data_IF_191017612603
#
_entry.id   IF_191017612603
#
_cell.length_a   1.000
_cell.length_b   1.000
_cell.length_c   1.000
_cell.angle_alpha   90.00
_cell.angle_beta   90.00
_cell.angle_gamma   90.00
#
_symmetry.space_group_name_H-M   'P 1'
#
loop_
_entity.id
_entity.type
_entity.pdbx_description
1 polymer ?
#
# COMPACT_ATOMS: atom_id res chain seq x y z
N UNK A 1 36.61 21.76 -30.44
CA UNK A 1 36.29 20.67 -29.57
C UNK A 1 35.13 21.23 -29.21
N UNK A 2 33.76 20.71 -30.11
CA UNK A 2 32.10 21.65 -29.96
C UNK A 2 31.68 20.38 -29.49
N UNK A 3 31.12 20.62 -27.67
CA UNK A 3 30.69 19.84 -26.94
C UNK A 3 29.46 19.35 -27.47
N UNK A 4 28.18 18.68 -27.95
CA UNK A 4 27.32 18.04 -28.19
C UNK A 4 26.66 18.72 -27.08
N UNK A 5 25.82 19.54 -27.16
CA UNK A 5 24.63 19.36 -25.86
C UNK A 5 23.93 18.18 -25.71
N UNK A 6 23.60 16.98 -25.22
CA UNK A 6 22.93 16.13 -25.84
C UNK A 6 21.42 16.77 -25.02
N UNK A 7 20.82 16.60 -26.42
CA UNK A 7 19.01 17.06 -26.41
C UNK A 7 18.25 16.38 -25.44
N UNK A 8 17.90 16.55 -24.12
CA UNK A 8 17.78 15.99 -23.27
C UNK A 8 15.67 15.65 -24.30
N UNK A 9 15.62 14.65 -25.06
CA UNK A 9 14.96 14.49 -24.72
C UNK A 9 13.14 14.48 -24.51
N UNK A 10 11.95 15.21 -25.09
CA UNK A 10 11.15 15.67 -24.42
C UNK A 10 10.88 14.47 -24.23
N UNK A 11 10.21 14.33 -22.50
CA UNK A 11 9.18 13.74 -21.78
C UNK A 11 8.29 12.92 -22.73
N UNK A 12 8.54 11.82 -23.32
CA UNK A 12 7.19 11.23 -24.02
C UNK A 12 6.22 10.81 -23.02
N UNK A 13 5.39 11.44 -23.44
CA UNK A 13 3.28 11.18 -22.78
C UNK A 13 3.60 10.08 -21.88
N UNK A 14 3.36 10.10 -21.23
CA UNK A 14 2.76 8.28 -20.47
C UNK A 14 2.13 7.91 -21.35
N UNK A 15 2.53 6.64 -21.77
CA UNK A 15 1.47 5.71 -22.55
C UNK A 15 0.11 5.12 -21.56
N UNK A 16 -0.82 5.91 -21.43
CA UNK A 16 -1.82 6.12 -20.53
C UNK A 16 -2.46 4.60 -20.70
N UNK A 17 -2.56 3.96 -21.92
CA UNK A 17 -2.99 2.50 -21.91
C UNK A 17 -2.63 1.83 -21.27
N UNK A 18 -1.26 1.97 -21.15
CA UNK A 18 0.12 0.98 -19.87
C UNK A 18 -0.56 1.31 -18.75
N UNK A 19 -0.89 2.02 -18.12
CA UNK A 19 -1.52 1.72 -16.82
C UNK A 19 -2.93 2.16 -16.40
N UNK A 20 -4.11 2.62 -17.63
CA UNK A 20 -5.38 2.63 -17.36
C UNK A 20 -5.62 1.84 -17.87
N UNK A 21 -5.21 0.78 -18.38
CA UNK A 21 -5.81 -0.82 -18.76
C UNK A 21 -5.89 -1.19 -17.64
N UNK A 22 -4.42 -1.94 -17.21
CA UNK A 22 -4.73 -2.36 -15.87
C UNK A 22 -5.29 -1.90 -14.70
N UNK A 23 -5.48 -0.63 -14.44
CA UNK A 23 -6.26 0.23 -13.80
C UNK A 23 -7.61 -0.43 -13.44
N UNK A 24 -7.94 -0.31 -15.19
CA UNK A 24 -9.44 -0.65 -15.21
C UNK A 24 -9.74 -1.99 -14.76
N UNK A 25 -8.96 -3.03 -15.47
CA UNK A 25 -9.60 -4.62 -16.05
C UNK A 25 -9.22 -4.72 -14.53
N UNK A 26 -8.65 -4.84 -13.10
CA UNK A 26 -8.25 -5.07 -11.96
C UNK A 26 -9.26 -4.55 -11.22
N UNK A 27 -9.48 -2.95 -11.28
CA UNK A 27 -10.58 -2.80 -10.41
C UNK A 27 -12.09 -3.23 -10.65
N UNK A 28 -12.15 -2.79 -11.95
CA UNK A 28 -13.38 -3.88 -12.54
C UNK A 28 -13.98 -5.30 -11.80
N UNK A 29 -12.37 -6.57 -12.09
CA UNK A 29 -12.45 -7.91 -11.23
C UNK A 29 -12.62 -7.44 -9.56
N UNK A 30 -11.80 -6.84 -8.90
CA UNK A 30 -11.68 -6.72 -7.41
C UNK A 30 -13.12 -6.00 -6.79
N UNK A 31 -13.95 -5.09 -7.62
CA UNK A 31 -14.93 -4.70 -7.55
C UNK A 31 -15.96 -5.51 -7.43
N UNK A 32 -16.42 -6.27 -8.93
CA UNK A 32 -17.39 -6.95 -8.93
C UNK A 32 -17.18 -7.96 -8.39
N UNK A 33 -16.16 -8.54 -7.68
CA UNK A 33 -15.86 -9.69 -6.48
C UNK A 33 -16.27 -9.54 -5.50
N UNK A 34 -16.30 -8.60 -4.70
CA UNK A 34 -16.31 -7.48 -3.36
C UNK A 34 -18.22 -7.73 -3.38
N UNK A 35 -18.22 -7.23 -4.39
CA UNK A 35 -20.14 -6.40 -4.86
C UNK A 35 -20.94 -7.86 -5.08
N UNK A 36 -20.59 -8.60 -5.72
CA UNK A 36 -20.77 -9.99 -6.44
C UNK A 36 -21.27 -10.99 -4.44
N UNK A 37 -20.18 -11.23 -4.13
CA UNK A 37 -20.11 -11.96 -2.77
C UNK A 37 -20.85 -11.01 -2.05
N UNK A 38 -20.98 -9.98 -1.44
CA UNK A 38 -21.37 -8.80 -0.76
C UNK A 38 -23.29 -8.90 -1.09
N UNK A 39 -23.58 -9.01 -2.20
CA UNK A 39 -24.94 -8.85 -2.61
C UNK A 39 -25.77 -10.55 -2.51
N UNK A 40 -24.84 -11.84 -2.37
CA UNK A 40 -25.01 -13.15 -2.72
C UNK A 40 -25.36 -13.32 -0.67
N UNK A 41 -24.24 -12.43 0.05
CA UNK A 41 -24.55 -12.97 1.87
C UNK A 41 -26.28 -11.99 1.93
N UNK A 42 -26.79 -11.51 1.15
CA UNK A 42 -28.04 -10.82 1.25
C UNK A 42 -28.24 -10.27 2.48
N UNK A 43 -27.46 -9.52 3.75
CA UNK A 43 -27.97 -8.91 4.59
C UNK A 43 -27.06 -7.38 5.02
N UNK A 44 -25.71 -7.39 3.99
CA UNK A 44 -25.37 -5.99 4.25
C UNK A 44 -25.32 -5.11 3.35
N UNK A 45 -25.53 -4.10 3.70
CA UNK A 45 -25.89 -2.51 2.80
C UNK A 45 -24.42 -2.83 1.32
N UNK A 46 -24.63 -2.68 0.01
CA UNK A 46 -23.42 -2.61 -1.02
C UNK A 46 -22.17 -2.25 -0.62
N UNK A 47 -22.12 -1.06 -0.08
CA UNK A 47 -20.49 -0.63 -0.11
C UNK A 47 -19.98 -1.10 1.44
N UNK A 48 -20.67 -1.93 2.14
CA UNK A 48 -20.12 -2.31 3.55
C UNK A 48 -19.11 -3.90 3.49
N UNK A 49 -18.74 -4.14 2.13
CA UNK A 49 -18.09 -5.29 1.50
C UNK A 49 -16.66 -4.37 1.18
N UNK A 50 -16.28 -3.57 1.19
CA UNK A 50 -15.32 -2.53 1.16
C UNK A 50 -14.70 -1.58 2.60
N UNK A 51 -15.95 -1.65 3.30
CA UNK A 51 -15.43 -0.87 4.65
C UNK A 51 -15.09 -2.27 5.44
N UNK A 52 -14.94 -3.33 5.22
CA UNK A 52 -14.81 -4.39 6.89
C UNK A 52 -13.28 -4.40 7.71
N UNK A 53 -13.09 -4.50 8.69
CA UNK A 53 -12.64 -4.84 9.42
C UNK A 53 -11.82 -2.97 9.51
N UNK A 54 -10.28 -3.04 8.98
CA UNK A 54 -9.95 -1.45 9.26
C UNK A 54 -10.87 -0.68 8.73
N UNK A 55 -11.04 -0.86 7.69
CA UNK A 55 -12.31 -0.27 6.78
C UNK A 55 -13.22 0.27 7.70
N UNK A 56 -14.12 -0.53 8.91
CA UNK A 56 -15.07 0.40 9.65
C UNK A 56 -14.22 1.18 10.41
N UNK A 57 -13.11 1.22 10.98
CA UNK A 57 -12.79 1.83 11.68
C UNK A 57 -12.50 3.24 10.70
N UNK A 58 -12.02 3.47 10.11
CA UNK A 58 -11.43 4.29 9.05
C UNK A 58 -13.12 5.04 8.54
N UNK A 59 -14.29 4.36 8.45
CA UNK A 59 -15.71 5.01 8.37
C UNK A 59 -16.02 5.90 9.64
N UNK A 60 -15.63 5.45 10.26
CA UNK A 60 -16.32 5.60 11.66
C UNK A 60 -15.70 6.82 12.16
N UNK A 61 -14.28 6.97 12.38
CA UNK A 61 -13.73 7.96 12.21
C UNK A 61 -13.86 9.75 11.03
N UNK A 62 -13.83 9.10 10.17
CA UNK A 62 -14.11 9.66 9.25
C UNK A 62 -15.84 11.07 9.32
N UNK A 63 -16.60 9.81 10.10
CA UNK A 63 -17.64 10.37 10.54
C UNK A 63 -17.86 11.10 11.66
N UNK A 64 -17.24 10.62 12.73
CA UNK A 64 -17.58 11.11 13.86
C UNK A 64 -16.13 11.45 14.49
N UNK A 65 -14.88 11.55 14.13
CA UNK A 65 -13.66 12.04 14.60
C UNK A 65 -13.60 10.69 15.69
N UNK A 66 -12.23 11.01 16.36
CA UNK A 66 -11.97 9.90 17.65
C UNK A 66 -12.79 9.62 18.89
N UNK A 67 -13.64 9.07 18.18
CA UNK A 67 -15.16 9.27 19.34
C UNK A 67 -15.07 8.34 20.38
N UNK A 68 -14.09 7.35 20.48
CA UNK A 68 -13.50 6.38 22.06
C UNK A 68 -12.84 7.15 22.88
N UNK A 69 -12.90 6.99 24.28
CA UNK A 69 -11.72 7.76 25.15
C UNK A 69 -11.26 6.15 25.05
N UNK A 70 -9.28 6.50 25.09
CA UNK A 70 -8.94 5.36 25.31
C UNK A 70 -8.50 4.33 26.85
N UNK A 71 -9.23 3.61 26.80
CA UNK A 71 -8.98 2.39 27.76
C UNK A 71 -7.70 1.45 27.31
N UNK A 72 -7.09 0.84 28.10
CA UNK A 72 -5.99 -0.29 28.29
C UNK A 72 -6.77 -1.10 27.72
N UNK A 73 -6.36 -2.34 26.74
CA UNK A 73 -6.93 -3.39 26.42
C UNK A 73 -8.06 -3.53 25.44
N UNK A 74 -9.00 -2.62 24.76
CA UNK A 74 -10.15 -2.14 24.52
C UNK A 74 -9.84 -1.64 22.93
N UNK A 75 -10.00 -2.45 22.01
CA UNK A 75 -10.34 -2.28 20.75
C UNK A 75 -11.12 -0.40 20.91
N UNK A 76 -10.42 -0.02 20.11
CA UNK A 76 -10.26 2.13 19.79
C UNK A 76 -9.84 2.22 18.48
N UNK A 77 -10.70 3.56 18.01
CA UNK A 77 -10.02 3.85 16.88
C UNK A 77 -7.99 4.44 16.98
N UNK A 78 -7.82 4.54 18.06
CA UNK A 78 -6.24 5.79 18.36
C UNK A 78 -5.42 4.85 17.30
N UNK A 79 -5.40 3.28 16.67
CA UNK A 79 -4.49 2.76 16.30
C UNK A 79 -4.29 2.89 14.77
N UNK A 80 -5.68 3.76 14.17
CA UNK A 80 -5.64 4.69 13.18
C UNK A 80 -5.60 6.00 12.29
N UNK A 81 -4.62 6.07 11.62
CA UNK A 81 -3.81 7.20 11.70
C UNK A 81 -4.90 7.89 10.74
N UNK A 82 -4.64 9.56 10.87
CA UNK A 82 -5.98 10.29 10.61
C UNK A 82 -5.93 10.74 8.95
N UNK A 83 -4.93 10.77 8.35
CA UNK A 83 -4.93 11.26 6.64
C UNK A 83 -6.12 10.36 5.92
N UNK A 84 -6.09 9.07 6.39
CA UNK A 84 -7.28 8.59 5.35
C UNK A 84 -8.85 8.63 5.63
N UNK A 85 -8.82 8.88 7.27
CA UNK A 85 -10.13 9.37 7.37
C UNK A 85 -10.54 11.14 7.16
N UNK A 86 -9.17 11.62 7.15
CA UNK A 86 -9.81 13.09 6.70
C UNK A 86 -9.88 13.01 5.06
N UNK A 87 -9.44 12.53 4.55
CA UNK A 87 -9.61 12.05 3.28
C UNK A 87 -11.05 11.85 2.62
N UNK A 88 -11.23 10.77 3.48
CA UNK A 88 -13.06 9.97 3.41
C UNK A 88 -13.93 11.12 3.70
N UNK A 89 -13.96 11.93 5.08
CA UNK A 89 -14.41 13.06 5.22
C UNK A 89 -14.66 14.01 3.69
N UNK A 90 -13.31 14.47 3.30
CA UNK A 90 -13.21 15.82 2.23
C UNK A 90 -13.63 15.53 1.41
N UNK A 91 -14.11 13.91 0.50
CA UNK A 91 -14.68 13.14 -0.48
C UNK A 91 -16.50 13.22 -0.51
N UNK A 92 -16.58 12.69 1.46
CA UNK A 92 -18.13 12.68 2.07
C UNK A 92 -18.69 13.63 2.03
N UNK A 93 -17.94 14.87 1.92
CA UNK A 93 -18.72 16.25 1.55
C UNK A 93 -19.03 16.36 0.55
N UNK A 94 -18.80 15.88 -0.57
CA UNK A 94 -18.90 16.12 -2.35
C UNK A 94 -20.47 15.13 -1.94
N UNK A 95 -21.13 14.62 -1.15
CA UNK A 95 -22.40 13.65 -1.05
C UNK A 95 -22.39 11.86 -0.85
N UNK A 96 -21.18 11.80 -1.88
CA UNK A 96 -21.29 9.73 -1.39
C UNK A 96 -21.28 9.44 0.06
N UNK A 97 -21.53 8.28 0.47
CA UNK A 97 -21.33 7.47 1.77
C UNK A 97 -20.08 7.51 2.23
N UNK A 98 -19.33 7.91 3.52
CA UNK A 98 -17.72 7.28 3.88
C UNK A 98 -17.64 6.01 3.23
N UNK A 99 -17.79 5.11 3.32
CA UNK A 99 -17.84 3.82 2.48
C UNK A 99 -16.93 4.00 1.31
N UNK A 100 -18.09 4.95 0.17
CA UNK A 100 -17.86 5.07 -1.32
C UNK A 100 -16.88 6.18 -1.14
N UNK A 101 -16.46 7.20 -0.26
CA UNK A 101 -15.71 8.20 -0.30
C UNK A 101 -14.59 7.01 -0.11
N UNK A 102 -14.35 6.50 0.43
CA UNK A 102 -13.17 5.90 0.55
C UNK A 102 -12.33 4.78 -0.22
N UNK A 103 -13.50 4.13 -1.03
CA UNK A 103 -13.29 3.87 -1.74
C UNK A 103 -12.69 4.38 -3.57
N UNK A 104 -13.09 5.69 -3.82
CA UNK A 104 -13.19 6.65 -4.82
C UNK A 104 -12.03 7.34 -4.41
N UNK A 105 -11.45 7.18 -3.35
CA UNK A 105 -10.35 7.74 -2.80
C UNK A 105 -8.95 6.67 -2.79
N UNK A 106 -9.40 5.48 -2.59
CA UNK A 106 -8.14 4.55 -3.27
C UNK A 106 -7.99 4.31 -4.39
N UNK A 107 -9.21 4.51 -5.06
CA UNK A 107 -8.83 3.67 -6.26
C UNK A 107 -7.80 4.92 -7.04
N UNK A 108 -8.22 6.43 -7.14
CA UNK A 108 -7.77 7.72 -7.47
C UNK A 108 -6.00 7.39 -6.62
N UNK A 109 -6.06 7.29 -5.48
CA UNK A 109 -4.57 6.65 -5.12
C UNK A 109 -4.32 5.48 -5.68
N UNK A 110 -4.52 4.35 -6.13
CA UNK A 110 -3.72 3.31 -6.59
C UNK A 110 -3.70 3.58 -7.95
N UNK A 111 -4.33 4.65 -8.65
CA UNK A 111 -3.81 4.31 -10.63
C UNK A 111 -2.74 5.68 -10.13
N UNK A 112 -2.72 6.61 -9.40
CA UNK A 112 -1.71 7.36 -9.22
C UNK A 112 -0.12 6.65 -8.89
N UNK A 113 -0.50 5.36 -8.10
CA UNK A 113 0.48 4.49 -7.59
C UNK A 113 1.23 3.95 -8.90
N UNK A 114 -0.23 3.72 -9.90
CA UNK A 114 0.67 2.50 -11.02
C UNK A 114 1.36 3.43 -11.86
N UNK A 115 0.60 4.53 -11.86
CA UNK A 115 1.20 6.05 -12.64
C UNK A 115 3.16 5.79 -12.45
N UNK A 116 3.53 6.06 -11.25
CA UNK A 116 4.45 6.20 -10.28
C UNK A 116 5.14 4.77 -10.46
N UNK A 117 4.51 3.90 -10.51
CA UNK A 117 5.25 2.28 -10.40
C UNK A 117 5.63 2.53 -12.48
N UNK A 118 4.92 2.21 -13.00
CA UNK A 118 5.29 2.45 -14.62
C UNK A 118 6.49 3.02 -14.65
N UNK A 119 6.59 4.45 -14.20
CA UNK A 119 8.08 5.74 -14.37
C UNK A 119 9.09 4.86 -13.98
N UNK A 120 8.79 4.63 -12.56
CA UNK A 120 10.42 4.13 -11.45
C UNK A 120 10.81 2.70 -12.27
N UNK A 121 9.53 1.88 -12.75
CA UNK A 121 9.94 0.55 -13.79
C UNK A 121 10.72 0.87 -14.78
N UNK A 122 10.43 2.32 -15.57
CA UNK A 122 10.90 2.48 -16.96
C UNK A 122 12.16 3.22 -16.84
N UNK A 123 12.45 3.66 -15.67
CA UNK A 123 13.59 4.47 -15.60
C UNK A 123 15.00 3.14 -15.79
N UNK A 124 14.65 2.22 -14.82
CA UNK A 124 15.57 1.16 -14.05
C UNK A 124 15.76 0.10 -15.27
N UNK A 125 14.58 -0.42 -15.89
CA UNK A 125 14.33 -1.26 -17.27
C UNK A 125 13.89 -0.64 -18.37
N UNK A 126 12.97 -1.38 -18.85
CA UNK A 126 12.41 -1.23 -20.27
C UNK A 126 10.95 -0.84 -20.24
N UNK A 127 10.02 -0.67 -21.35
CA UNK A 127 8.65 -0.20 -21.53
C UNK A 127 8.41 -1.77 -20.95
N UNK A 128 8.20 -2.49 -21.84
CA UNK A 128 7.92 -3.93 -22.04
C UNK A 128 7.75 -4.43 -19.60
N UNK A 129 9.39 -4.50 -19.08
CA UNK A 129 9.04 -4.32 -17.79
C UNK A 129 8.27 -3.82 -16.72
N UNK A 130 7.81 -2.26 -17.61
CA UNK A 130 7.35 -1.67 -16.42
C UNK A 130 5.48 -1.66 -16.88
N UNK A 131 5.55 -2.06 -18.08
CA UNK A 131 3.93 -2.92 -18.28
C UNK A 131 3.98 -3.83 -17.43
N UNK A 132 4.49 -4.79 -17.36
CA UNK A 132 4.24 -5.63 -16.71
C UNK A 132 4.68 -5.89 -15.25
N UNK A 133 5.33 -4.49 -14.42
CA UNK A 133 5.56 -4.46 -13.77
C UNK A 133 3.80 -3.81 -13.16
N UNK A 134 3.16 -3.14 -13.69
CA UNK A 134 2.09 -2.14 -13.29
C UNK A 134 0.64 -3.90 -13.20
N UNK A 135 1.02 -4.78 -14.38
CA UNK A 135 0.18 -5.62 -14.02
C UNK A 135 0.24 -6.53 -13.28
N UNK A 136 1.53 -6.97 -12.77
CA UNK A 136 2.00 -7.83 -11.77
C UNK A 136 0.61 -6.85 -10.57
N UNK A 137 1.16 -6.21 -9.72
CA UNK A 137 0.55 -5.37 -8.93
C UNK A 137 -1.20 -5.42 -9.09
N UNK A 138 -1.48 -4.91 -9.91
CA UNK A 138 -2.66 -5.03 -10.29
C UNK A 138 -3.81 -6.09 -10.54
N UNK A 139 -3.12 -7.12 -10.85
CA UNK A 139 -3.50 -8.14 -10.51
C UNK A 139 -3.01 -9.43 -9.46
N UNK A 140 -2.26 -8.62 -8.87
CA UNK A 140 -1.61 -9.18 -7.20
C UNK A 140 -3.11 -9.72 -6.53
N UNK A 141 -2.39 -11.01 -6.19
CA UNK A 141 -4.10 -11.99 -5.24
C UNK A 141 -4.22 -10.74 -4.36
N UNK A 142 -3.88 -10.10 -3.38
CA UNK A 142 -3.35 -9.31 -2.46
C UNK A 142 -4.11 -7.53 -2.70
N UNK A 143 -4.11 -7.36 -4.18
CA UNK A 143 -4.65 -6.30 -4.54
C UNK A 143 -6.26 -5.86 -3.99
N UNK A 144 -6.76 -6.45 -4.21
CA UNK A 144 -8.35 -6.46 -3.78
C UNK A 144 -8.27 -5.40 -2.83
N UNK A 145 -7.48 -5.24 -1.83
CA UNK A 145 -6.89 -4.21 -0.93
C UNK A 145 -7.21 -2.66 -1.55
N UNK A 146 -6.35 -2.78 -2.46
CA UNK A 146 -6.67 -1.47 -3.14
C UNK A 146 -8.28 -0.91 -3.42
N UNK A 147 -9.06 -2.04 -3.72
CA UNK A 147 -10.45 -1.56 -3.78
C UNK A 147 -11.16 -1.31 -2.26
N UNK A 148 -10.43 -1.80 -1.25
CA UNK A 148 -11.50 -1.93 0.27
C UNK A 148 -10.71 -0.22 0.79
N UNK A 149 -11.64 0.20 1.74
CA UNK A 149 -11.23 1.47 2.76
C UNK A 149 -10.37 0.99 3.58
N UNK A 150 -8.92 0.97 3.13
CA UNK A 150 -8.13 0.55 3.68
C UNK A 150 -6.51 1.66 3.39
N UNK A 151 -5.46 2.12 4.10
CA UNK A 151 -4.57 3.02 3.75
C UNK A 151 -3.71 2.64 2.74
N UNK A 152 -3.84 1.07 2.01
CA UNK A 152 -2.99 0.92 1.58
C UNK A 152 -2.56 1.81 0.25
N UNK A 153 -3.66 1.97 -0.80
CA UNK A 153 -3.31 2.57 -2.15
C UNK A 153 -2.84 3.79 -1.48
N UNK A 154 -3.59 4.36 -0.88
CA UNK A 154 -2.69 5.97 -0.48
C UNK A 154 -1.31 5.60 -0.07
N UNK A 155 -0.71 4.95 1.21
CA UNK A 155 0.51 4.55 1.24
C UNK A 155 1.29 4.04 -0.67
N UNK A 156 1.03 2.77 -0.99
CA UNK A 156 1.92 2.85 -1.92
C UNK A 156 1.88 3.92 -2.98
N UNK A 157 0.96 4.74 -3.46
CA UNK A 157 0.79 6.05 -3.83
C UNK A 157 2.38 6.99 -3.56
N UNK A 158 2.23 6.77 -2.19
CA UNK A 158 2.86 8.03 -1.85
C UNK A 158 4.67 7.43 -1.77
N UNK A 159 4.67 6.48 -1.03
CA UNK A 159 5.64 5.70 -1.06
C UNK A 159 6.48 5.56 -2.80
N UNK A 160 5.85 5.60 -3.55
CA UNK A 160 6.84 5.51 -4.87
C UNK A 160 7.03 6.62 -5.54
N UNK A 161 6.02 7.60 -5.35
CA UNK A 161 6.39 8.77 -5.51
C UNK A 161 7.30 9.27 -4.77
N UNK A 162 7.88 8.97 -3.55
CA UNK A 162 8.50 9.63 -2.81
C UNK A 162 9.97 9.22 -2.85
N UNK A 163 9.54 8.31 -4.11
CA UNK A 163 11.15 7.27 -4.01
C UNK A 163 11.59 8.10 -5.77
N UNK A 164 10.27 8.39 -6.52
CA UNK A 164 10.73 8.82 -8.16
C UNK A 164 11.33 9.68 -7.91
N UNK A 165 10.29 11.18 -7.12
CA UNK A 165 10.79 12.71 -6.62
C UNK A 165 12.15 12.68 -6.28
N UNK A 166 12.26 12.11 -5.07
CA UNK A 166 13.98 11.82 -5.21
C UNK A 166 15.11 11.84 -6.26
N UNK A 167 14.97 10.65 -6.92
CA UNK A 167 15.66 10.53 -7.89
C UNK A 167 15.79 11.67 -8.95
N UNK A 168 14.51 12.76 -8.90
CA UNK A 168 14.44 13.26 -10.17
C UNK A 168 14.77 14.77 -9.37
N UNK A 169 15.64 14.35 -8.40
CA UNK A 169 15.83 15.45 -7.55
C UNK A 169 14.84 17.17 -6.84
N UNK A 170 13.52 16.47 -6.68
CA UNK A 170 12.60 17.02 -6.37
C UNK A 170 12.25 17.22 -4.85
N UNK A 171 12.78 17.16 -4.09
CA UNK A 171 13.32 16.88 -2.31
C UNK A 171 11.89 17.59 -1.96
N UNK A 172 11.24 18.88 -2.04
CA UNK A 172 10.38 19.12 -1.55
C UNK A 172 9.02 18.52 -2.08
N UNK A 173 8.85 18.20 -3.36
CA UNK A 173 7.51 17.08 -3.61
C UNK A 173 7.42 15.64 -2.88
N UNK A 174 8.91 15.72 -3.16
CA UNK A 174 8.98 13.82 -2.04
C UNK A 174 8.65 14.38 -0.69
N UNK A 175 8.99 15.21 0.49
CA UNK A 175 8.19 15.31 1.38
C UNK A 175 7.44 15.51 1.41
N UNK A 176 6.33 16.10 0.80
CA UNK A 176 4.91 15.84 0.35
C UNK A 176 4.04 14.91 0.29
N UNK A 177 5.25 13.61 -0.69
CA UNK A 177 4.52 12.41 -0.20
C UNK A 177 5.29 11.32 0.73
N UNK A 178 6.20 11.92 1.44
CA UNK A 178 6.91 11.44 2.24
C UNK A 178 5.43 11.84 3.92
N UNK A 179 4.55 12.84 3.65
CA UNK A 179 4.16 13.24 5.10
C UNK A 179 2.81 12.22 4.68
N UNK A 180 2.54 12.44 3.45
CA UNK A 180 1.02 11.34 3.11
C UNK A 180 1.42 10.27 3.78
N UNK A 181 2.92 8.93 3.54
CA UNK A 181 3.17 8.06 3.83
C UNK A 181 3.13 8.11 5.17
N UNK A 182 3.87 8.50 6.12
CA UNK A 182 3.97 8.24 7.37
C UNK A 182 2.82 9.12 8.35
N UNK A 183 1.33 9.68 7.69
CA UNK A 183 0.15 9.71 8.18
C UNK A 183 -0.95 9.17 7.47
N UNK A 184 -0.54 8.08 6.81
CA UNK A 184 -1.95 7.32 6.54
C UNK A 184 -1.42 5.91 7.26
N UNK A 185 -0.26 5.73 7.71
CA UNK A 185 -0.47 4.23 8.61
C UNK A 185 1.19 4.24 9.48
N UNK A 186 1.50 3.56 10.24
CA UNK A 186 2.56 3.84 11.35
C UNK A 186 3.51 3.10 10.35
N UNK A 187 3.50 2.47 9.55
CA UNK A 187 4.75 1.92 8.59
C UNK A 187 5.56 2.99 7.60
N UNK A 188 4.58 4.24 7.41
CA UNK A 188 5.40 5.57 6.80
C UNK A 188 6.81 5.53 7.39
N UNK A 189 6.89 5.34 8.50
CA UNK A 189 8.44 5.91 8.88
C UNK A 189 9.25 4.42 8.61
N UNK A 190 9.22 3.43 8.17
CA UNK A 190 10.22 2.73 7.87
C UNK A 190 10.53 2.89 6.41
N UNK A 191 9.22 3.51 5.32
CA UNK A 191 9.67 4.25 4.48
C UNK A 191 10.29 5.04 4.38
N UNK A 192 9.93 6.13 4.99
CA UNK A 192 10.72 7.18 5.78
C UNK A 192 12.65 6.46 6.03
N UNK A 193 12.82 5.92 6.50
CA UNK A 193 13.90 5.28 7.18
C UNK A 193 14.52 4.63 5.67
N UNK A 194 13.98 3.97 4.46
CA UNK A 194 14.32 3.32 3.30
C UNK A 194 15.01 4.66 2.23
N UNK A 195 14.20 5.60 2.44
CA UNK A 195 13.88 7.05 1.73
C UNK A 195 15.46 7.28 2.05
N UNK A 196 15.42 7.59 3.10
CA UNK A 196 16.98 8.28 4.14
C UNK A 196 17.70 7.43 3.37
N UNK A 197 17.62 6.27 3.31
CA UNK A 197 18.43 5.13 2.67
C UNK A 197 18.97 5.72 1.35
N UNK A 198 18.31 5.98 0.63
CA UNK A 198 17.83 6.56 -0.88
C UNK A 198 18.90 7.48 -0.89
N UNK A 199 18.85 8.84 -0.21
CA UNK A 199 19.38 9.83 -0.30
C UNK A 199 20.84 9.83 0.42
N UNK A 200 21.43 8.42 1.36
CA UNK A 200 22.56 8.06 0.67
C UNK A 200 23.23 8.99 2.22
N UNK A 201 22.39 9.41 3.47
CA UNK A 201 22.31 10.27 4.47
C UNK A 201 22.68 11.65 4.10
N UNK A 202 22.91 12.16 2.69
CA UNK A 202 22.76 13.48 2.86
C UNK A 202 21.65 14.28 3.75
N UNK A 203 22.23 14.70 4.71
CA UNK A 203 21.65 15.41 5.93
C UNK A 203 20.32 16.69 5.55
N UNK A 204 21.30 17.43 4.31
CA UNK A 204 20.28 18.48 4.25
C UNK A 204 18.97 17.89 3.35
N UNK A 205 19.55 16.87 2.53
CA UNK A 205 18.50 16.49 1.79
C UNK A 205 17.53 15.50 2.74
N UNK A 206 17.70 14.86 3.37
CA UNK A 206 16.46 14.14 4.60
C UNK A 206 16.09 15.08 4.74
N UNK A 207 16.52 16.48 5.83
CA UNK A 207 16.02 17.27 6.33
C UNK A 207 14.81 17.55 5.54
N UNK A 208 15.21 18.19 4.40
CA UNK A 208 13.96 18.39 3.65
C UNK A 208 12.84 17.81 3.26
N UNK A 209 13.85 16.12 3.12
CA UNK A 209 12.50 15.62 2.44
C UNK A 209 11.95 14.60 3.97
N UNK A 210 12.41 14.39 4.99
CA UNK A 210 11.96 13.98 6.20
C UNK A 210 11.70 14.10 7.36
N UNK A 211 11.75 15.70 7.57
CA UNK A 211 11.29 16.39 8.03
C UNK A 211 10.18 16.93 8.49
N UNK A 212 9.76 17.76 7.25
CA UNK A 212 8.28 17.69 7.70
C UNK A 212 7.29 16.62 7.81
N UNK A 213 7.63 15.33 7.37
CA UNK A 213 7.07 14.07 7.82
C UNK A 213 7.26 14.13 9.79
N UNK A 214 7.97 14.22 9.91
CA UNK A 214 8.54 13.75 11.06
C UNK A 214 7.92 15.20 12.04
N UNK A 215 8.00 16.46 11.30
CA UNK A 215 6.79 17.49 12.18
C UNK A 215 5.41 16.90 12.32
N UNK A 216 4.88 16.77 11.30
CA UNK A 216 3.20 15.78 10.96
C UNK A 216 3.05 15.12 11.90
N UNK A 217 3.94 14.03 12.05
CA UNK A 217 3.97 13.12 13.42
C UNK A 217 3.88 13.21 14.70
N UNK A 218 5.13 14.61 14.92
CA UNK A 218 5.11 15.24 16.40
C UNK A 218 3.61 15.75 16.26
N UNK A 219 2.99 16.29 15.46
CA UNK A 219 1.62 16.93 15.70
C UNK A 219 0.56 15.93 15.97
N UNK A 220 0.50 14.75 15.20
CA UNK A 220 -0.20 13.68 15.97
C UNK A 220 0.06 13.42 17.00
N UNK A 221 1.82 13.14 17.64
CA UNK A 221 1.80 12.41 18.92
C UNK A 221 1.25 13.75 19.68
N UNK A 222 1.31 15.03 19.73
CA UNK A 222 0.67 15.76 20.63
C UNK A 222 -0.73 15.79 20.30
N UNK A 223 -1.68 15.59 19.13
CA UNK A 223 -2.92 15.26 19.05
C UNK A 223 -3.53 14.12 20.02
N UNK A 224 -2.89 13.27 20.26
CA UNK A 224 -3.10 11.76 20.94
C UNK A 224 -2.62 12.42 22.56
N UNK A 225 -1.14 13.31 23.00
CA UNK A 225 -1.31 13.12 24.09
C UNK A 225 -2.39 14.50 24.64
N UNK A 226 -2.97 15.56 24.29
CA UNK A 226 -3.78 15.78 24.01
C UNK A 226 -5.32 15.35 24.89
N UNK A 227 -5.68 14.40 23.86
CA UNK A 227 -7.04 13.69 24.20
C UNK A 227 -6.87 12.59 24.75
N UNK A 228 -6.19 11.68 25.16
CA UNK A 228 -5.80 9.95 25.85
C UNK A 228 -4.70 10.63 27.00
N UNK A 229 -3.58 11.52 27.10
CA UNK A 229 -2.63 11.69 28.32
C UNK A 229 -1.52 11.15 27.71
N UNK A 230 -1.34 10.30 26.48
CA UNK A 230 -0.15 9.27 25.91
C UNK A 230 -0.24 9.83 24.79
N UNK A 231 1.31 10.24 24.09
CA UNK A 231 1.31 10.69 23.41
C UNK A 231 1.73 9.22 22.12
N UNK A 232 1.96 8.37 22.62
CA UNK A 232 1.77 7.02 21.85
C UNK A 232 0.76 6.12 21.70
N UNK A 233 -0.45 6.87 22.83
CA UNK A 233 -2.00 5.89 22.55
C UNK A 233 -1.96 5.34 20.78
N UNK A 234 -1.64 5.37 19.60
CA UNK A 234 -1.95 4.61 18.80
C UNK A 234 -1.09 3.57 18.74
N UNK A 235 0.02 3.13 19.11
CA UNK A 235 1.16 2.18 19.55
C UNK A 235 0.36 1.25 20.97
N UNK A 236 0.02 1.73 21.63
CA UNK A 236 -0.30 1.05 23.18
C UNK A 236 -2.11 0.39 22.86
N UNK A 237 -3.01 1.50 21.72
CA UNK A 237 -3.84 1.12 21.60
C UNK A 237 -4.24 -0.35 20.61
N UNK A 238 -3.08 -1.02 20.07
CA UNK A 238 -2.86 -2.61 19.58
C UNK A 238 -3.07 -3.60 20.75
N UNK A 239 -2.80 -3.34 21.95
CA UNK A 239 -3.08 -4.20 23.23
C UNK A 239 -4.84 -4.50 23.22
N UNK A 240 -5.55 -3.98 22.50
CA UNK A 240 -6.78 -3.95 22.51
C UNK A 240 -7.52 -5.12 21.73
N UNK A 241 -6.27 -5.11 20.71
CA UNK A 241 -6.62 -6.35 19.67
C UNK A 241 -5.64 -7.43 19.84
N UNK A 242 -6.48 -8.55 19.42
CA UNK A 242 -6.39 -10.05 19.57
C UNK A 242 -4.54 -10.04 19.62
N UNK A 243 -3.45 -10.76 20.39
CA UNK A 243 -2.51 -10.73 19.96
C UNK A 243 -2.29 -11.96 19.13
N UNK A 244 -1.83 -12.16 18.06
CA UNK A 244 -1.91 -13.83 17.27
C UNK A 244 -0.42 -14.17 17.52
N UNK A 245 -0.10 -14.96 18.21
CA UNK A 245 1.39 -15.90 18.39
C UNK A 245 1.27 -16.55 17.55
N UNK A 246 2.68 -15.99 16.80
CA UNK A 246 3.22 -16.61 15.66
C UNK A 246 3.27 -17.86 15.52
N UNK A 247 3.78 -18.75 16.64
CA UNK A 247 3.70 -20.29 16.96
C UNK A 247 2.24 -20.64 16.94
N UNK A 248 1.37 -20.35 17.48
CA UNK A 248 -0.13 -20.53 17.58
C UNK A 248 -0.96 -20.09 16.26
N UNK A 249 -0.26 -18.98 15.67
CA UNK A 249 -0.67 -18.88 14.20
C UNK A 249 -0.02 -19.74 13.00
N UNK A 250 0.96 -20.32 13.19
CA UNK A 250 1.32 -21.01 12.22
C UNK A 250 0.59 -22.47 12.29
N UNK A 251 0.51 -22.54 13.79
CA UNK A 251 0.55 -24.32 14.01
C UNK A 251 -1.65 -24.56 14.06
N UNK A 252 -2.22 -23.50 14.46
CA UNK A 252 -3.66 -23.53 14.59
C UNK A 252 -4.33 -23.16 13.15
N UNK A 253 -3.55 -22.31 12.58
CA UNK A 253 -4.67 -21.42 11.37
C UNK A 253 -3.47 -21.87 9.64
N UNK A 254 -3.02 -22.65 9.50
CA UNK A 254 -2.78 -23.07 8.50
C UNK A 254 -2.97 -22.65 7.23
N UNK A 255 -4.65 -22.43 7.22
CA UNK A 255 -5.18 -22.19 6.17
C UNK A 255 -5.38 -20.59 5.96
N UNK A 256 -4.66 -19.78 6.80
CA UNK A 256 -4.55 -18.34 6.87
C UNK A 256 -3.26 -17.87 6.51
N UNK A 257 -2.38 -18.92 6.82
CA UNK A 257 -0.85 -18.62 7.34
C UNK A 257 -0.03 -18.71 5.92
N UNK A 258 -0.56 -19.76 5.06
CA UNK A 258 0.11 -20.49 4.26
C UNK A 258 0.07 -19.19 3.10
N UNK A 259 -1.23 -18.77 2.56
CA UNK A 259 -1.83 -17.59 1.46
C UNK A 259 -0.46 -16.59 2.23
N UNK A 260 -0.34 -15.82 3.12
CA UNK A 260 0.24 -14.74 3.80
C UNK A 260 1.95 -15.07 3.55
N UNK A 261 2.33 -16.62 4.18
CA UNK A 261 3.92 -16.54 3.44
C UNK A 261 3.93 -16.68 1.83
N UNK A 262 2.93 -17.06 1.19
CA UNK A 262 3.51 -17.95 0.13
C UNK A 262 3.58 -16.03 -1.15
N UNK A 263 2.24 -15.28 -0.59
CA UNK A 263 2.28 -13.55 -1.02
C UNK A 263 3.42 -13.31 -0.59
N UNK A 264 4.07 -13.17 0.38
CA UNK A 264 5.17 -12.60 1.18
C UNK A 264 6.32 -13.40 0.38
N UNK A 265 6.55 -14.49 0.53
CA UNK A 265 7.47 -15.00 -0.14
C UNK A 265 7.89 -15.11 -1.56
N UNK A 266 6.86 -14.78 -2.51
CA UNK A 266 6.87 -14.51 -3.69
C UNK A 266 7.27 -13.29 -4.59
N UNK A 267 6.79 -12.15 -3.28
CA UNK A 267 7.39 -10.80 -3.23
C UNK A 267 8.65 -10.70 -2.98
N UNK A 268 9.20 -11.43 -2.16
CA UNK A 268 10.58 -11.42 -1.62
C UNK A 268 11.52 -11.86 -2.71
N UNK A 269 11.10 -13.32 -2.71
CA UNK A 269 11.76 -13.91 -4.46
C UNK A 269 11.90 -13.21 -5.66
N UNK A 270 10.96 -12.27 -5.69
CA UNK A 270 11.31 -11.65 -7.15
C UNK A 270 12.14 -10.92 -7.14
N UNK A 271 12.55 -10.12 -5.48
CA UNK A 271 13.41 -8.89 -5.68
C UNK A 271 14.57 -9.71 -5.51
N UNK A 272 14.99 -11.05 -4.81
CA UNK A 272 16.39 -11.90 -4.59
C UNK A 272 16.96 -12.74 -5.79
N UNK A 273 16.19 -12.53 -6.84
CA UNK A 273 16.47 -12.87 -7.95
C UNK A 273 17.34 -11.79 -8.93
N UNK A 274 16.59 -10.54 -8.97
CA UNK A 274 17.36 -9.22 -9.39
C UNK A 274 17.86 -8.46 -8.63
N UNK A 275 18.48 -9.08 -7.40
CA UNK A 275 18.61 -7.90 -6.28
C UNK A 275 19.96 -6.75 -6.53
N UNK A 276 20.84 -7.15 -7.38
CA UNK A 276 21.70 -7.19 -8.33
C UNK A 276 21.53 -5.39 -9.10
N UNK A 277 20.66 -5.68 -9.66
CA UNK A 277 19.57 -5.08 -10.63
C UNK A 277 19.09 -3.49 -9.88
N UNK A 278 18.95 -4.03 -8.28
CA UNK A 278 17.97 -3.03 -8.16
C UNK A 278 18.47 -1.84 -6.92
N UNK A 279 18.10 -0.74 -6.61
CA UNK A 279 18.61 0.00 -5.71
C UNK A 279 18.62 -0.32 -4.36
N UNK A 280 19.72 -0.37 -3.73
CA UNK A 280 19.96 -0.68 -2.20
C UNK A 280 19.12 -0.39 -1.20
N UNK A 281 18.03 1.20 -1.60
CA UNK A 281 17.33 1.18 -0.57
C UNK A 281 15.99 0.38 -1.43
N UNK A 282 15.34 0.10 -2.14
CA UNK A 282 14.30 -0.84 -2.43
C UNK A 282 14.25 -1.67 -1.63
N UNK A 283 15.31 -2.61 -1.35
CA UNK A 283 15.96 -4.25 -0.93
C UNK A 283 15.51 -3.15 0.82
N UNK A 284 16.13 -2.28 1.15
CA UNK A 284 15.67 -1.89 2.47
C UNK A 284 13.91 -1.72 2.91
N UNK A 285 13.60 -1.17 1.89
CA UNK A 285 11.98 -1.20 1.60
C UNK A 285 11.15 -2.23 1.69
N UNK A 286 11.90 -3.40 0.80
CA UNK A 286 11.17 -4.70 0.71
C UNK A 286 11.34 -5.10 2.36
N UNK A 287 12.15 -5.59 2.80
CA UNK A 287 13.06 -5.80 4.02
C UNK A 287 12.18 -5.54 5.32
N UNK A 288 11.91 -4.26 5.31
CA UNK A 288 11.27 -3.18 6.39
C UNK A 288 9.77 -3.28 6.17
N UNK A 289 9.27 -3.69 4.95
CA UNK A 289 7.35 -4.12 4.76
C UNK A 289 7.21 -5.50 5.05
N UNK A 290 8.28 -6.62 5.35
CA UNK A 290 8.28 -7.97 5.60
C UNK A 290 8.90 -8.16 7.19
N UNK A 291 10.06 -7.83 7.24
CA UNK A 291 10.76 -8.32 8.63
C UNK A 291 9.52 -8.33 10.06
N UNK A 292 9.32 -6.58 10.08
CA UNK A 292 9.11 -6.34 11.46
C UNK A 292 7.15 -6.87 11.26
N UNK A 293 6.41 -6.73 10.39
CA UNK A 293 5.11 -7.77 11.27
C UNK A 293 5.42 -9.78 11.08
N UNK A 294 6.88 -10.02 10.82
CA UNK A 294 7.15 -11.35 11.33
C UNK A 294 7.19 -11.36 12.90
N UNK A 295 7.30 -10.05 13.81
CA UNK A 295 7.39 -10.24 14.65
C UNK A 295 6.33 -9.30 15.09
N UNK A 296 5.46 -8.61 15.12
CA UNK A 296 4.12 -8.17 15.63
C UNK A 296 2.73 -8.83 15.45
N UNK A 297 2.70 -9.64 14.76
CA UNK A 297 1.78 -10.52 14.37
C UNK A 297 1.82 -10.33 12.41
N UNK A 298 1.81 -11.66 12.24
CA UNK A 298 1.69 -12.14 10.60
C UNK A 298 -0.16 -11.81 10.12
N UNK A 299 -0.75 -11.07 10.68
CA UNK A 299 -1.79 -10.88 9.62
C UNK A 299 -1.45 -9.87 8.72
N UNK A 300 -1.95 -9.75 7.90
CA UNK A 300 -1.62 -9.05 6.68
C UNK A 300 -0.36 -9.21 6.09
N UNK A 301 0.41 -10.56 6.53
CA UNK A 301 2.11 -10.22 5.63
C UNK A 301 2.09 -10.18 4.28
N UNK A 302 1.16 -10.74 3.56
CA UNK A 302 1.05 -10.01 2.29
C UNK A 302 0.74 -9.39 1.72
N UNK A 303 -0.28 -8.92 2.13
CA UNK A 303 -0.93 -7.44 2.29
C UNK A 303 0.18 -6.33 1.85
N UNK A 304 1.19 -6.50 3.14
CA UNK A 304 2.26 -5.18 3.96
C UNK A 304 3.47 -5.95 2.31
N UNK A 305 3.73 -7.14 2.14
CA UNK A 305 4.61 -7.17 0.76
C UNK A 305 3.95 -6.85 -0.52
N UNK A 306 2.76 -6.98 -0.97
CA UNK A 306 1.80 -5.89 -1.54
C UNK A 306 2.11 -4.53 -1.67
N UNK A 307 2.00 -3.76 -0.97
CA UNK A 307 1.73 -2.54 -0.72
C UNK A 307 3.16 -1.78 -1.08
N UNK A 308 4.13 -2.27 -1.26
CA UNK A 308 5.70 -1.91 -0.95
C UNK A 308 5.86 -2.13 -3.12
N UNK A 309 6.61 -1.11 -3.72
CA UNK A 309 6.67 -1.13 -5.25
C UNK A 309 7.75 -2.32 -5.81
N UNK A 310 8.87 -2.26 -5.43
CA UNK A 310 10.18 -2.87 -5.46
C UNK A 310 9.88 -4.26 -5.79
N UNK A 311 9.35 -5.57 -5.07
CA UNK A 311 9.06 -6.82 -5.47
C UNK A 311 8.22 -6.52 -7.00
N UNK A 312 7.07 -5.53 -7.46
CA UNK A 312 6.76 -5.68 -8.73
C UNK A 312 7.31 -5.09 -10.12
N UNK A 313 8.41 -4.11 -9.52
CA UNK A 313 9.26 -3.97 -10.49
C UNK A 313 10.51 -5.03 -10.84
N UNK A 314 10.31 -5.68 -9.98
CA UNK A 314 11.33 -6.79 -9.91
C UNK A 314 10.57 -8.18 -10.44
N UNK A 315 9.51 -8.28 -11.05
CA UNK A 315 8.35 -9.02 -11.18
C UNK A 315 8.50 -8.99 -12.59
N UNK A 316 8.08 -7.15 -12.98
CA UNK A 316 8.46 -6.62 -14.23
C UNK A 316 9.56 -7.26 -15.12
N UNK A 317 11.08 -6.82 -14.39
CA UNK A 317 11.89 -7.24 -14.95
C UNK A 317 12.38 -8.89 -15.25
N UNK A 318 11.70 -9.82 -14.73
CA UNK A 318 11.43 -11.38 -14.65
C UNK A 318 10.85 -11.60 -15.62
N UNK A 319 9.31 -11.33 -16.07
CA UNK A 319 8.72 -11.52 -16.49
C UNK A 319 8.67 -11.03 -17.87
N UNK A 320 9.03 -9.92 -18.17
CA UNK A 320 9.44 -9.32 -19.50
C UNK A 320 10.48 -10.66 -20.49
N UNK A 321 11.73 -11.11 -20.03
CA UNK A 321 12.01 -12.65 -20.18
C UNK A 321 11.20 -13.83 -20.77
N UNK A 322 9.84 -13.93 -20.18
CA UNK A 322 8.77 -15.06 -19.84
C UNK A 322 7.86 -15.21 -21.51
N UNK A 323 7.77 -16.30 -21.80
CA UNK A 323 7.37 -16.26 -23.60
C UNK A 323 5.33 -15.71 -22.77
N UNK A 324 4.74 -14.85 -23.41
CA UNK A 324 3.55 -14.56 -23.53
C UNK A 324 2.89 -15.13 -22.73
N UNK A 325 2.31 -16.19 -23.22
CA UNK A 325 1.49 -17.53 -22.88
C UNK A 325 1.96 -17.97 -21.17
N UNK A 326 2.90 -17.98 -20.58
CA UNK A 326 2.86 -18.06 -19.38
C UNK A 326 2.45 -16.65 -18.82
N UNK A 327 3.33 -15.38 -19.25
CA UNK A 327 2.54 -14.70 -18.42
C UNK A 327 1.43 -14.12 -18.52
N UNK A 328 0.65 -14.74 -19.05
CA UNK A 328 -1.21 -14.90 -19.61
C UNK A 328 -1.71 -16.13 -18.29
N UNK A 329 -1.16 -17.24 -18.04
CA UNK A 329 -1.45 -18.05 -17.31
C UNK A 329 -1.11 -17.42 -16.29
N UNK A 330 0.12 -17.11 -15.75
CA UNK A 330 0.29 -16.37 -14.36
C UNK A 330 -0.74 -15.64 -13.76
N UNK A 331 -1.09 -14.62 -14.53
CA UNK A 331 -2.22 -13.65 -14.07
C UNK A 331 -3.54 -14.17 -14.09
N UNK A 332 -3.93 -15.21 -14.98
CA UNK A 332 -4.94 -16.21 -14.91
C UNK A 332 -5.37 -16.33 -13.42
N UNK A 333 -3.92 -17.27 -13.13
CA UNK A 333 -4.33 -17.77 -11.93
C UNK A 333 -3.87 -16.45 -10.54
N UNK A 334 -3.67 -15.92 -11.23
CA UNK A 334 -3.19 -14.54 -10.11
C UNK A 334 -5.34 -14.30 -9.01
N UNK A 335 -5.99 -13.69 -10.60
CA UNK A 335 -7.00 -13.43 -10.91
C UNK A 335 -7.78 -14.23 -10.09
N UNK A 336 -7.63 -15.47 -10.21
CA UNK A 336 -8.35 -17.00 -9.38
C UNK A 336 -7.68 -16.76 -7.97
N UNK A 337 -6.74 -16.73 -7.54
CA UNK A 337 -6.63 -16.42 -5.88
C UNK A 337 -6.69 -15.09 -5.28
N UNK A 338 -7.07 -13.79 -6.29
CA UNK A 338 -7.63 -12.66 -6.29
C UNK A 338 -9.32 -12.59 -5.09
N UNK A 339 -10.04 -13.97 -6.21
CA UNK A 339 -11.07 -14.15 -5.94
C UNK A 339 -11.31 -15.37 -4.94
N UNK A 340 -10.28 -15.83 -4.33
CA UNK A 340 -9.98 -16.47 -2.84
C UNK A 340 -9.94 -15.59 -1.95
N UNK A 341 -9.12 -14.59 -2.15
CA UNK A 341 -9.07 -13.65 -1.32
C UNK A 341 -10.23 -12.61 -1.02
N UNK A 342 -10.92 -12.72 -2.02
CA UNK A 342 -12.29 -11.69 -1.81
C UNK A 342 -13.06 -12.54 -1.08
N UNK A 343 -13.62 -13.69 -1.34
CA UNK A 343 -14.23 -14.50 -0.95
C UNK A 343 -13.74 -14.97 1.04
N UNK A 344 -12.56 -14.68 1.31
CA UNK A 344 -12.00 -14.89 2.68
C UNK A 344 -12.58 -13.34 3.63
N UNK A 345 -12.40 -12.22 2.57
CA UNK A 345 -12.58 -10.98 2.67
C UNK A 345 -14.18 -10.71 3.09
N UNK A 346 -15.33 -11.54 2.68
CA UNK A 346 -16.81 -11.24 2.70
C UNK A 346 -16.99 -12.32 3.58
N UNK A 347 -16.96 -13.83 3.19
CA UNK A 347 -16.99 -14.91 4.12
C UNK A 347 -16.68 -15.13 5.40
N UNK A 348 -15.13 -15.29 5.60
CA UNK A 348 -14.36 -15.47 6.84
C UNK A 348 -13.86 -14.24 7.70
N UNK A 349 -14.28 -13.49 7.21
CA UNK A 349 -13.91 -12.04 7.97
C UNK A 349 -12.25 -12.08 7.99
N UNK A 350 -11.73 -12.12 6.69
CA UNK A 350 -10.20 -12.64 6.99
C UNK A 350 -9.26 -11.64 5.72
N UNK A 351 -8.24 -10.86 5.66
CA UNK A 351 -7.59 -9.98 4.52
C UNK A 351 -6.10 -10.54 4.34
N UNK A 352 -5.53 -11.28 2.95
CA UNK A 352 -4.49 -11.86 3.20
C UNK A 352 -3.66 -10.70 3.62
#
# INVERSE_FOLDING_TARGET
>A
VTTRVDEVAPARLFPLGAVLGPFVVSRVIADALILGMALARARTPLYAGFAKWDGFWYTQIAKSGYFLDYAPGQESPWPFFPLLPGLIRAVHALGPSEALAGVLVNHVAFLLGLAGLYRVARRHFDERAAALAVWAIALFPASIVFSMVYPSAVFFAASVWAFDLVEDRRDLFAAAATVVAVMVRPNGFLMAVALAFALRWDLRRVVVTCGPAAIAFGAWCGYNLERTGDALTFFRAKDGWPEIDLVDFVLRDRKIVIPHLLLAGAAVAAVVLVWRRLPRSWLVLTALAVVPPLYVGMVGLGRYAGEVFPPFVAAGAILRRWPRALVLALFAVSVVLMALCAYWVVYRDYLP
#
